data_IF_189316662337
#
_entry.id   IF_189316662337
#
_cell.length_a   1.000
_cell.length_b   1.000
_cell.length_c   1.000
_cell.angle_alpha   90.00
_cell.angle_beta   90.00
_cell.angle_gamma   90.00
#
_symmetry.space_group_name_H-M   'P 1'
#
loop_
_entity.id
_entity.type
_entity.pdbx_description
1 polymer ?
#
# COMPACT_ATOMS: atom_id res chain seq x y z
N UNK A 1 14.88 -14.49 -10.10
CA UNK A 1 15.82 -13.52 -9.68
C UNK A 1 15.84 -12.64 -10.22
N UNK A 2 16.89 -12.34 -11.09
CA UNK A 2 16.67 -11.05 -12.28
C UNK A 2 15.40 -10.15 -11.47
N UNK A 3 14.38 -10.29 -12.09
CA UNK A 3 12.95 -9.58 -11.56
C UNK A 3 13.07 -8.91 -10.16
N UNK A 4 12.99 -10.19 -9.17
CA UNK A 4 13.32 -9.43 -7.91
C UNK A 4 14.57 -8.29 -7.67
N UNK A 5 15.70 -8.44 -8.52
CA UNK A 5 16.36 -7.84 -7.91
C UNK A 5 15.77 -6.13 -8.06
N UNK A 6 14.88 -5.72 -9.50
CA UNK A 6 14.82 -5.15 -10.04
C UNK A 6 13.87 -4.61 -9.24
N UNK A 7 12.67 -5.23 -8.99
CA UNK A 7 11.74 -4.51 -8.17
C UNK A 7 12.16 -3.95 -6.26
N UNK A 8 13.18 -4.70 -5.60
CA UNK A 8 14.23 -3.61 -4.86
C UNK A 8 14.48 -2.66 -4.89
N UNK A 9 15.77 -2.42 -6.15
CA UNK A 9 16.12 -1.65 -6.66
C UNK A 9 15.27 -0.43 -7.13
N UNK A 10 13.76 -0.70 -7.79
CA UNK A 10 12.90 0.57 -7.89
C UNK A 10 12.11 1.06 -6.93
N UNK A 11 11.94 0.17 -6.20
CA UNK A 11 11.59 0.78 -4.58
C UNK A 11 12.41 1.78 -3.42
N UNK A 12 13.93 0.55 -3.49
CA UNK A 12 14.62 1.89 -2.78
C UNK A 12 15.28 3.39 -3.69
N UNK A 13 15.11 3.26 -5.02
CA UNK A 13 15.58 4.14 -5.89
C UNK A 13 14.70 5.46 -5.75
N UNK A 14 13.73 5.18 -5.56
CA UNK A 14 11.93 5.81 -5.52
C UNK A 14 11.93 6.83 -4.32
N UNK A 15 12.62 5.75 -2.95
CA UNK A 15 12.94 6.80 -1.81
C UNK A 15 13.68 7.39 -2.05
N UNK A 16 14.59 7.10 -2.72
CA UNK A 16 15.99 8.11 -2.62
C UNK A 16 16.24 9.06 -3.67
N UNK A 17 15.27 9.34 -4.86
CA UNK A 17 15.16 9.83 -5.51
C UNK A 17 13.86 11.12 -5.19
N UNK A 18 13.16 10.56 -4.15
CA UNK A 18 11.89 11.66 -3.78
C UNK A 18 10.96 11.58 -4.72
N UNK A 19 10.50 10.34 -5.39
CA UNK A 19 9.69 10.24 -6.21
C UNK A 19 8.58 9.26 -6.15
N UNK A 20 8.28 8.54 -5.34
CA UNK A 20 8.12 7.25 -4.71
C UNK A 20 6.29 7.00 -5.03
N UNK A 21 5.80 8.71 -4.56
CA UNK A 21 4.45 8.45 -5.02
C UNK A 21 4.06 8.79 -6.47
N UNK A 22 5.08 9.06 -7.20
CA UNK A 22 4.98 9.39 -8.72
C UNK A 22 4.83 8.13 -9.47
N UNK A 23 5.95 6.98 -8.88
CA UNK A 23 6.08 5.76 -9.08
C UNK A 23 4.88 5.17 -8.98
N UNK A 24 4.54 4.64 -7.51
CA UNK A 24 3.13 4.26 -7.19
C UNK A 24 2.10 4.33 -8.30
N UNK A 25 2.06 5.32 -8.44
CA UNK A 25 0.72 6.19 -9.73
C UNK A 25 0.78 5.58 -10.81
N UNK A 26 2.64 5.33 -11.13
CA UNK A 26 2.53 4.26 -12.59
C UNK A 26 2.77 3.57 -12.75
N UNK A 27 2.72 2.27 -11.54
CA UNK A 27 3.13 1.36 -12.11
C UNK A 27 1.76 0.93 -11.85
N UNK A 28 1.40 -0.39 -12.54
CA UNK A 28 0.49 -1.16 -12.95
C UNK A 28 0.37 -2.43 -12.30
N UNK A 29 1.28 -3.15 -11.83
CA UNK A 29 1.14 -4.23 -11.25
C UNK A 29 1.58 -3.95 -9.52
N UNK A 30 -0.25 -4.00 -9.18
CA UNK A 30 -0.52 -4.30 -7.71
C UNK A 30 0.71 -4.79 -6.85
N UNK A 31 1.26 -6.09 -7.18
CA UNK A 31 2.18 -6.70 -6.09
C UNK A 31 3.13 -6.00 -6.01
N UNK A 32 3.71 -4.88 -7.01
CA UNK A 32 4.73 -4.05 -6.94
C UNK A 32 4.22 -2.66 -6.31
N UNK A 33 3.43 -2.16 -6.35
CA UNK A 33 2.55 -1.43 -5.45
C UNK A 33 2.25 -1.87 -3.99
N UNK A 34 2.19 -2.57 -3.69
CA UNK A 34 2.17 -3.32 -2.55
C UNK A 34 3.51 -3.39 -1.80
N UNK A 35 4.54 -4.14 -2.81
CA UNK A 35 5.65 -3.66 -1.88
C UNK A 35 6.47 -2.54 -1.93
N UNK A 36 6.37 -2.02 -2.77
CA UNK A 36 7.04 -0.16 -2.87
C UNK A 36 6.63 0.41 -1.48
N UNK A 37 5.13 0.48 -1.08
CA UNK A 37 4.67 0.72 0.15
C UNK A 37 5.25 -0.29 1.42
N UNK A 38 5.02 -1.80 1.16
CA UNK A 38 5.42 -2.06 3.31
C UNK A 38 6.71 -2.20 3.10
N UNK A 39 7.70 -1.37 2.02
CA UNK A 39 9.33 -1.27 2.79
C UNK A 39 9.35 -0.01 3.52
N UNK A 40 8.88 0.44 3.06
CA UNK A 40 8.92 2.47 3.74
C UNK A 40 9.52 1.95 5.35
N UNK A 41 8.81 1.20 6.17
CA UNK A 41 9.37 1.72 7.65
C UNK A 41 10.89 0.99 7.55
N UNK A 42 11.23 0.00 6.42
CA UNK A 42 12.53 -0.53 6.40
C UNK A 42 13.26 0.19 5.80
N UNK A 43 13.55 0.77 5.17
CA UNK A 43 14.13 2.32 4.14
C UNK A 43 14.34 3.28 5.60
N UNK A 44 13.07 3.44 6.19
CA UNK A 44 13.19 4.63 7.41
C UNK A 44 14.11 4.12 8.16
N UNK A 45 14.47 3.00 8.49
CA UNK A 45 15.20 2.47 9.31
C UNK A 45 16.62 2.38 8.74
N UNK A 46 16.87 2.40 7.34
CA UNK A 46 18.09 1.90 6.70
C UNK A 46 18.38 4.08 6.65
N UNK A 47 17.47 4.65 5.87
CA UNK A 47 17.50 6.27 6.49
C UNK A 47 18.01 6.80 7.57
N UNK A 48 17.84 6.28 8.64
CA UNK A 48 18.30 7.05 10.26
C UNK A 48 19.63 5.85 10.66
N UNK A 49 20.00 5.02 9.84
CA UNK A 49 21.02 4.91 10.38
C UNK A 49 22.30 4.87 9.54
N UNK A 50 21.94 5.63 8.20
CA UNK A 50 22.78 6.17 7.24
C UNK A 50 22.92 7.64 7.12
N UNK A 51 23.70 8.58 7.07
CA UNK A 51 23.94 9.62 7.34
C UNK A 51 23.30 10.25 8.90
N UNK A 52 22.58 9.21 9.78
CA UNK A 52 22.35 9.80 11.16
C UNK A 52 23.33 9.22 12.43
N UNK A 53 23.03 9.25 13.73
CA UNK A 53 24.01 8.79 14.77
C UNK A 53 24.03 7.22 14.71
N UNK A 54 24.18 6.69 13.93
CA UNK A 54 24.76 5.44 13.47
C UNK A 54 25.91 5.38 13.29
N UNK A 55 26.59 5.95 12.37
CA UNK A 55 27.52 6.24 11.70
C UNK A 55 28.25 5.91 10.66
N UNK A 56 27.41 4.96 9.99
CA UNK A 56 27.60 4.99 8.40
C UNK A 56 27.01 5.55 7.48
N UNK A 57 28.02 5.90 6.49
CA UNK A 57 28.17 6.93 5.87
C UNK A 57 27.40 6.82 4.35
N UNK A 58 27.41 5.37 3.71
CA UNK A 58 26.54 5.25 2.92
C UNK A 58 26.26 4.02 2.41
N UNK A 59 25.18 3.56 2.29
CA UNK A 59 25.23 1.93 1.71
C UNK A 59 25.21 1.18 0.52
N UNK A 60 25.45 0.22 0.26
CA UNK A 60 25.72 -0.58 -1.30
C UNK A 60 24.31 -1.33 -1.31
N UNK A 61 23.66 -0.55 -2.46
CA UNK A 61 22.30 -1.34 -3.26
C UNK A 61 23.00 -1.81 -4.43
N UNK A 62 22.37 -3.27 -4.40
CA UNK A 62 22.92 -4.14 -5.81
C UNK A 62 23.75 -5.69 -5.47
N UNK A 63 23.84 -6.11 -6.63
CA UNK A 63 24.75 -7.32 -6.45
C UNK A 63 26.28 -6.87 -6.56
N UNK A 64 26.67 -6.60 -5.26
CA UNK A 64 28.12 -6.47 -5.37
C UNK A 64 29.29 -7.10 -6.44
N UNK A 65 28.64 -8.48 -6.51
CA UNK A 65 29.71 -9.38 -7.15
C UNK A 65 29.49 -9.50 -8.40
N UNK A 66 28.68 -8.46 -9.02
CA UNK A 66 28.54 -8.07 -10.81
C UNK A 66 28.67 -6.94 -10.67
N UNK A 67 29.10 -5.98 -9.89
CA UNK A 67 29.86 -4.97 -10.46
C UNK A 67 28.51 -3.63 -10.61
N UNK A 68 27.22 -3.73 -10.69
CA UNK A 68 25.96 -3.51 -10.67
C UNK A 68 25.77 -2.85 -8.99
N UNK A 69 26.59 -2.44 -8.47
CA UNK A 69 26.32 -1.39 -7.03
C UNK A 69 26.10 -0.42 -7.53
N UNK A 70 24.95 0.16 -7.18
CA UNK A 70 24.53 1.61 -7.04
C UNK A 70 25.06 2.04 -5.07
N UNK A 71 25.48 3.21 -4.61
CA UNK A 71 25.96 3.52 -3.59
C UNK A 71 24.61 4.95 -3.23
N UNK A 72 24.39 4.46 -2.21
CA UNK A 72 23.33 5.62 -1.44
C UNK A 72 23.89 6.13 -0.61
N UNK A 73 23.72 7.42 -0.42
CA UNK A 73 23.72 8.08 0.69
C UNK A 73 22.48 8.72 1.21
N UNK A 74 21.88 8.09 1.58
CA UNK A 74 21.10 8.76 2.41
C UNK A 74 20.95 10.16 3.16
N UNK A 75 20.72 11.15 2.64
CA UNK A 75 20.98 12.56 3.27
C UNK A 75 20.26 13.65 3.61
N UNK A 76 20.38 14.66 4.31
CA UNK A 76 18.95 15.37 5.02
C UNK A 76 18.17 15.61 4.26
N UNK A 77 18.09 15.65 2.86
CA UNK A 77 17.02 16.21 2.17
C UNK A 77 15.87 14.38 1.93
N UNK A 78 16.71 13.45 2.03
CA UNK A 78 16.26 12.34 1.85
C UNK A 78 15.25 11.93 3.03
N UNK A 79 15.93 12.71 4.87
CA UNK A 79 15.31 12.58 5.83
C UNK A 79 13.60 13.22 5.51
N UNK A 80 13.89 14.45 5.07
CA UNK A 80 12.76 15.59 5.06
C UNK A 80 11.87 15.00 3.96
N UNK A 81 12.29 14.43 3.19
CA UNK A 81 11.40 13.79 2.13
C UNK A 81 10.61 12.65 2.89
N UNK A 82 11.23 12.03 3.31
CA UNK A 82 11.26 10.69 4.09
C UNK A 82 9.62 10.91 5.29
N UNK A 83 10.19 12.11 6.03
CA UNK A 83 9.31 13.02 7.08
C UNK A 83 8.30 13.10 6.29
N UNK A 84 8.00 14.24 5.36
CA UNK A 84 7.06 14.73 4.64
C UNK A 84 6.02 13.73 3.74
N UNK A 85 6.35 12.14 3.72
CA UNK A 85 5.90 11.30 2.71
C UNK A 85 4.89 10.58 4.40
N UNK A 86 5.30 10.83 5.20
CA UNK A 86 4.67 9.77 6.16
C UNK A 86 3.34 10.08 6.79
N UNK A 87 2.62 9.28 6.39
CA UNK A 87 1.24 9.33 6.88
C UNK A 87 0.18 9.84 5.22
N UNK A 88 1.03 9.85 4.17
CA UNK A 88 0.40 10.61 3.68
C UNK A 88 -0.34 9.17 2.50
N UNK A 89 -1.29 9.71 1.46
CA UNK A 89 -2.26 8.37 1.01
C UNK A 89 -1.91 8.53 -0.60
N UNK A 90 -1.42 7.46 -0.64
CA UNK A 90 -1.60 6.85 -2.41
C UNK A 90 -2.73 5.63 -2.72
N UNK A 91 -3.72 6.18 -3.90
CA UNK A 91 -4.25 5.31 -4.15
C UNK A 91 -3.51 3.98 -5.55
N UNK A 92 -3.81 3.26 -5.04
CA UNK A 92 -2.82 2.26 -6.06
C UNK A 92 -3.57 2.03 -7.43
N UNK A 93 -3.44 0.99 -8.06
CA UNK A 93 -4.49 0.70 -9.70
C UNK A 93 -6.17 0.20 -9.41
N UNK A 94 -6.80 0.80 -10.05
CA UNK A 94 -8.04 0.20 -10.32
C UNK A 94 -8.16 -0.88 -10.34
N UNK A 95 -9.07 -2.04 -9.61
CA UNK A 95 -8.98 -3.04 -9.14
C UNK A 95 -10.48 -3.89 -8.75
N UNK A 96 -10.76 -4.57 -8.92
CA UNK A 96 -12.03 -5.41 -8.33
C UNK A 96 -11.85 -5.72 -7.34
N UNK A 97 -12.57 -5.97 -5.45
CA UNK A 97 -12.10 -6.80 -4.43
C UNK A 97 -13.65 -7.53 -4.35
N UNK A 98 -13.41 -8.63 -3.89
CA UNK A 98 -15.17 -9.25 -2.82
C UNK A 98 -14.58 -9.86 -1.69
N UNK A 99 -15.95 -9.94 -1.43
CA UNK A 99 -15.94 -10.18 0.47
C UNK A 99 -17.43 -10.19 1.26
N UNK A 100 -17.08 -10.81 2.06
CA UNK A 100 -18.23 -10.75 2.93
C UNK A 100 -18.04 -9.28 3.79
N UNK A 101 -19.28 -8.61 3.84
CA UNK A 101 -19.34 -7.97 5.09
C UNK A 101 -19.30 -8.41 6.33
N UNK A 102 -18.51 -7.89 7.17
CA UNK A 102 -18.38 -8.70 8.67
C UNK A 102 -18.61 -7.50 10.19
N UNK A 103 -18.45 -6.16 9.70
CA UNK A 103 -17.92 -4.91 10.44
C UNK A 103 -18.49 -3.77 10.15
N UNK A 104 -18.92 -2.51 10.40
CA UNK A 104 -19.49 -1.21 9.83
C UNK A 104 -18.99 -0.71 10.68
N UNK A 105 -17.96 0.31 10.66
CA UNK A 105 -17.93 1.52 11.04
C UNK A 105 -18.74 3.18 10.77
N UNK A 106 -19.87 3.23 11.22
CA UNK A 106 -20.60 4.26 11.17
C UNK A 106 -19.93 5.52 10.77
N UNK A 107 -19.16 6.19 11.35
CA UNK A 107 -18.72 7.18 11.78
C UNK A 107 -17.84 7.94 10.65
N UNK A 108 -16.79 7.06 9.88
CA UNK A 108 -16.06 6.87 8.73
C UNK A 108 -16.56 6.27 7.55
N UNK A 109 -17.63 5.69 7.40
CA UNK A 109 -18.43 5.34 6.44
C UNK A 109 -17.66 3.97 6.01
N UNK A 110 -17.21 2.98 6.71
CA UNK A 110 -15.80 2.05 6.51
C UNK A 110 -16.82 0.76 6.68
N UNK A 111 -16.86 0.06 5.56
CA UNK A 111 -17.52 -1.68 5.96
C UNK A 111 -16.08 -2.75 5.76
N UNK A 112 -15.80 -3.23 7.11
CA UNK A 112 -15.04 -4.17 6.98
C UNK A 112 -15.17 -5.29 6.22
N UNK A 113 -14.70 -6.05 5.07
CA UNK A 113 -14.97 -7.02 4.49
C UNK A 113 -13.90 -8.26 5.08
N UNK A 114 -14.21 -9.94 4.43
CA UNK A 114 -13.51 -10.80 4.95
C UNK A 114 -13.34 -11.26 3.51
N UNK A 115 -12.45 -11.61 2.78
CA UNK A 115 -11.93 -11.98 1.22
C UNK A 115 -11.43 -13.53 1.72
N UNK A 116 -11.74 -14.31 0.28
CA UNK A 116 -11.07 -15.27 0.35
C UNK A 116 -9.93 -15.64 1.17
N UNK A 117 -9.28 -16.75 1.82
CA UNK A 117 -8.02 -16.48 2.22
C UNK A 117 -8.39 -16.21 3.81
N UNK A 118 -9.38 -15.63 4.25
CA UNK A 118 -9.45 -15.33 5.48
C UNK A 118 -8.72 -13.37 5.85
N UNK A 119 -8.37 -13.34 4.91
CA UNK A 119 -7.63 -11.70 4.91
C UNK A 119 -9.04 -10.56 4.85
N UNK A 120 -8.54 -9.47 5.93
CA UNK A 120 -9.45 -8.15 6.50
C UNK A 120 -9.09 -7.17 5.23
N UNK A 121 -10.20 -6.47 5.25
CA UNK A 121 -9.91 -5.23 4.31
C UNK A 121 -10.93 -4.33 4.78
N UNK A 122 -10.94 -3.36 5.10
CA UNK A 122 -11.26 -1.67 5.72
C UNK A 122 -11.83 -1.08 4.29
N UNK A 123 -12.86 -1.21 3.68
CA UNK A 123 -13.62 -0.37 2.68
C UNK A 123 -14.12 0.99 2.67
N UNK A 124 -13.64 2.02 2.37
CA UNK A 124 -14.01 3.28 2.22
C UNK A 124 -15.17 3.72 1.35
N UNK A 125 -16.58 3.66 1.98
CA UNK A 125 -17.52 3.70 0.85
C UNK A 125 -18.46 5.40 0.71
N UNK A 126 -19.10 5.32 -0.34
CA UNK A 126 -19.81 6.69 -0.60
C UNK A 126 -20.84 7.22 0.26
N UNK A 127 -21.64 7.70 1.48
CA UNK A 127 -22.53 7.64 1.75
C UNK A 127 -23.85 6.85 1.18
N UNK A 128 -24.50 6.68 -0.05
CA UNK A 128 -25.12 5.86 -0.48
C UNK A 128 -25.06 4.53 -0.62
N UNK A 129 -23.71 4.14 -0.96
CA UNK A 129 -22.99 3.02 -0.83
C UNK A 129 -22.89 2.55 0.68
N UNK A 130 -22.51 2.91 1.68
CA UNK A 130 -22.51 2.80 2.90
C UNK A 130 -24.07 2.68 3.43
N UNK A 131 -24.84 3.37 2.86
CA UNK A 131 -26.18 2.90 3.24
C UNK A 131 -27.01 1.72 3.02
N UNK A 132 -26.85 1.60 1.31
CA UNK A 132 -27.37 0.10 0.75
C UNK A 132 -26.78 -0.81 1.37
N UNK A 133 -25.43 -1.43 1.96
CA UNK A 133 -24.71 -2.40 2.67
C UNK A 133 -25.44 -1.99 4.20
N UNK A 134 -25.50 -1.45 4.96
CA UNK A 134 -25.58 -1.07 6.16
C UNK A 134 -27.33 -1.57 6.43
N UNK A 135 -27.87 -1.55 5.51
CA UNK A 135 -29.56 -1.45 5.33
C UNK A 135 -30.10 -2.93 4.37
N UNK A 136 -28.64 -3.41 4.39
CA UNK A 136 -28.92 -5.11 3.53
C UNK A 136 -29.69 -5.87 4.35
N UNK A 137 -30.40 -6.93 3.90
CA UNK A 137 -31.68 -7.72 4.35
C UNK A 137 -30.97 -9.12 4.78
N UNK A 138 -29.76 -9.65 4.30
CA UNK A 138 -29.29 -10.39 4.37
C UNK A 138 -28.06 -10.46 5.60
N UNK A 139 -27.88 -11.17 6.31
CA UNK A 139 -26.90 -10.96 7.50
C UNK A 139 -25.52 -11.76 6.88
N UNK A 140 -24.40 -10.45 7.27
CA UNK A 140 -23.05 -10.41 6.23
C UNK A 140 -22.64 -10.67 5.01
N UNK A 141 -23.94 -9.72 3.77
CA UNK A 141 -23.56 -10.03 2.42
C UNK A 141 -22.21 -9.81 1.95
N UNK A 142 -22.44 -11.05 1.13
CA UNK A 142 -21.21 -10.47 0.08
C UNK A 142 -21.73 -9.57 -1.49
N UNK A 143 -20.21 -8.67 -1.46
CA UNK A 143 -20.05 -7.59 -2.26
C UNK A 143 -18.92 -7.44 -3.32
N UNK A 144 -18.83 -7.22 -4.45
CA UNK A 144 -18.10 -6.69 -5.06
C UNK A 144 -17.76 -5.37 -5.20
N UNK A 145 -16.82 -5.12 -4.96
CA UNK A 145 -16.18 -3.27 -5.05
C UNK A 145 -15.06 -3.52 -5.99
N UNK A 146 -15.42 -2.22 -6.74
CA UNK A 146 -14.25 -1.77 -7.53
C UNK A 146 -14.36 -0.32 -7.27
N UNK A 147 -12.81 -0.29 -7.55
CA UNK A 147 -12.07 1.05 -6.74
C UNK A 147 -10.37 0.64 -6.78
N UNK A 148 -9.72 1.38 -5.83
CA UNK A 148 -8.77 1.79 -5.50
C UNK A 148 -7.74 1.12 -4.19
N UNK A 149 -7.13 0.39 -4.21
CA UNK A 149 -6.44 0.30 -2.67
C UNK A 149 -5.89 1.41 -2.53
N UNK A 150 -6.20 1.64 -1.01
CA UNK A 150 -5.67 3.13 0.19
C UNK A 150 -4.25 2.43 0.41
N UNK A 151 -3.31 3.31 0.08
CA UNK A 151 -2.15 2.85 0.59
C UNK A 151 -1.53 4.09 1.95
N UNK A 152 -1.48 3.71 2.96
CA UNK A 152 -0.72 4.74 3.72
C UNK A 152 0.61 4.73 4.08
N UNK A 153 1.40 5.36 3.86
CA UNK A 153 3.04 5.48 4.20
C UNK A 153 3.42 5.47 5.41
N UNK A 154 4.29 5.00 5.98
CA UNK A 154 4.39 4.45 7.69
C UNK A 154 3.51 4.07 8.50
N UNK A 155 2.86 2.68 7.68
CA UNK A 155 2.13 2.23 8.37
C UNK A 155 2.57 0.38 8.14
N UNK A 156 2.98 -0.37 8.84
CA UNK A 156 3.32 -1.93 9.07
C UNK A 156 2.40 -2.35 8.00
N UNK A 157 2.26 -2.64 7.14
CA UNK A 157 1.13 -3.78 6.11
C UNK A 157 1.95 -4.66 5.37
N UNK A 158 1.74 -5.68 6.07
CA UNK A 158 2.20 -6.55 4.79
C UNK A 158 1.23 -7.35 3.70
N UNK A 159 -0.04 -6.54 3.45
CA UNK A 159 -1.42 -6.20 2.69
C UNK A 159 -1.63 -5.45 2.34
N UNK A 160 -2.74 -5.38 1.46
CA UNK A 160 -3.66 -4.08 1.27
C UNK A 160 -5.09 -4.17 2.18
N UNK A 161 -4.81 -3.42 3.59
CA UNK A 161 -5.73 -3.32 4.56
C UNK A 161 -7.37 -2.65 4.21
N UNK A 162 -7.22 -1.54 2.95
CA UNK A 162 -7.79 -0.84 3.00
C UNK A 162 -7.84 -0.67 1.48
N UNK A 163 -9.07 0.25 0.82
CA UNK A 163 -9.54 0.36 -0.43
C UNK A 163 -11.32 1.22 -0.52
N UNK A 164 -10.70 2.13 -1.08
CA UNK A 164 -11.41 3.00 -1.55
C UNK A 164 -12.59 2.68 -3.07
N UNK A 165 -13.82 2.39 -2.31
CA UNK A 165 -14.96 1.62 -3.19
C UNK A 165 -15.37 3.07 -4.31
N UNK A 166 -14.85 3.06 -5.23
CA UNK A 166 -16.18 3.81 -6.66
C UNK A 166 -17.33 3.41 -6.57
N UNK A 167 -17.76 2.29 -6.90
CA UNK A 167 -18.99 1.75 -7.01
C UNK A 167 -18.94 0.11 -6.23
N UNK A 168 -20.52 -0.38 -5.43
CA UNK A 168 -20.55 -1.47 -5.06
C UNK A 168 -21.64 -2.40 -6.11
N UNK A 169 -21.44 -3.59 -6.02
CA UNK A 169 -22.36 -4.99 -6.46
C UNK A 169 -22.44 -5.71 -5.44
N UNK A 170 -23.90 -5.93 -5.16
CA UNK A 170 -23.90 -6.88 -4.52
C UNK A 170 -24.00 -8.43 -5.17
N UNK A 171 -23.60 -9.09 -4.07
CA UNK A 171 -23.46 -10.75 -4.99
C UNK A 171 -24.44 -11.36 -4.34
N UNK A 172 -25.73 -11.94 -4.88
CA UNK A 172 -26.01 -12.98 -4.41
C UNK A 172 -25.88 -14.34 -4.38
N UNK A 173 -26.08 -14.60 -3.03
CA UNK A 173 -25.76 -16.10 -2.54
C UNK A 173 -26.07 -16.99 -3.66
N UNK A 174 -25.32 -17.53 -4.75
CA UNK A 174 -25.85 -18.75 -5.74
C UNK A 174 -26.11 -19.95 -4.68
N UNK A 175 -27.40 -20.25 -5.09
CA UNK A 175 -28.47 -21.27 -4.43
C UNK A 175 -27.61 -22.55 -4.35
#
# INVERSE_FOLDING_TARGET
>A
MAKLADYVLSGIVGYYVGDVIKRIQREKDPDRQNFITSVYTEVAVINNRVGGAGGVEAIGLGEPRSGRETVATFDSDTKDYLSSIKGEVALGTFQEIRGKVYKFYPASRIAAIRRAGGRTVSVFLKEDDFDRIRYHKEKNPAFLFRGWPRYQFGVETASVSEFVADSIQHLDSEA
#
